data_IF_715240789921
#
_entry.id   IF_715240789921
#
_cell.length_a   1.000
_cell.length_b   1.000
_cell.length_c   1.000
_cell.angle_alpha   90.00
_cell.angle_beta   90.00
_cell.angle_gamma   90.00
#
_symmetry.space_group_name_H-M   'P 1'
#
loop_
_entity.id
_entity.type
_entity.pdbx_description
1 polymer ?
#
# COMPACT_ATOMS: atom_id res chain seq x y z
N UNK A 1 -11.04 -18.55 -12.38
CA UNK A 1 -11.22 -17.41 -11.67
C UNK A 1 -12.36 -17.36 -10.28
N UNK A 2 -13.11 -18.34 -10.57
CA UNK A 2 -14.18 -18.84 -9.49
C UNK A 2 -13.97 -19.22 -8.21
N UNK A 3 -12.60 -19.74 -8.20
CA UNK A 3 -12.05 -19.92 -6.22
C UNK A 3 -11.97 -19.56 -5.51
N UNK A 4 -11.99 -18.34 -5.45
CA UNK A 4 -11.64 -16.76 -4.84
C UNK A 4 -12.71 -16.19 -4.54
N UNK A 5 -13.58 -16.76 -5.23
CA UNK A 5 -15.55 -16.69 -4.58
C UNK A 5 -16.08 -18.08 -3.86
N UNK A 6 -15.27 -18.28 -3.71
CA UNK A 6 -16.00 -20.00 -2.93
C UNK A 6 -15.85 -19.57 -1.47
N UNK A 7 -16.57 -20.25 -0.58
CA UNK A 7 -16.48 -20.21 0.67
C UNK A 7 -14.82 -20.41 1.32
N UNK A 8 -14.30 -19.27 1.85
CA UNK A 8 -13.27 -20.07 2.66
C UNK A 8 -13.61 -20.31 3.68
N UNK A 9 -12.49 -21.33 4.08
CA UNK A 9 -13.10 -22.10 5.19
C UNK A 9 -11.30 -22.36 5.77
N UNK A 10 -11.10 -21.58 6.92
CA UNK A 10 -9.49 -20.99 7.76
C UNK A 10 -9.73 -22.53 9.07
N UNK A 11 -8.52 -22.78 9.21
CA UNK A 11 -8.59 -23.37 10.19
C UNK A 11 -7.28 -22.99 10.93
N UNK A 12 -7.18 -22.92 12.16
CA UNK A 12 -5.74 -22.32 13.18
C UNK A 12 -5.50 -23.80 13.63
N UNK A 13 -4.12 -24.02 13.37
CA UNK A 13 -3.45 -25.21 13.91
C UNK A 13 -3.68 -25.19 15.44
N UNK A 14 -3.75 -26.59 16.02
CA UNK A 14 -4.46 -26.54 17.21
C UNK A 14 -5.07 -25.40 18.20
N UNK A 15 -6.37 -24.95 17.15
CA UNK A 15 -7.50 -24.81 17.69
C UNK A 15 -8.63 -25.36 17.16
N UNK A 16 -9.61 -25.68 18.44
CA UNK A 16 -10.56 -26.13 17.88
C UNK A 16 -11.95 -25.32 18.18
N UNK A 17 -12.01 -24.66 16.78
CA UNK A 17 -13.38 -23.52 16.64
C UNK A 17 -13.92 -24.06 15.47
N UNK A 18 -15.44 -24.05 16.02
CA UNK A 18 -16.50 -23.54 14.87
C UNK A 18 -16.68 -22.40 14.28
N UNK A 19 -16.09 -22.38 12.78
CA UNK A 19 -16.19 -21.18 12.13
C UNK A 19 -17.71 -19.91 12.12
N UNK A 20 -18.04 -19.34 13.02
CA UNK A 20 -19.58 -18.55 12.80
C UNK A 20 -19.57 -17.61 12.10
N UNK A 21 -18.09 -17.24 11.40
CA UNK A 21 -17.63 -16.22 10.66
C UNK A 21 -17.03 -14.89 11.69
N UNK A 22 -16.30 -15.84 13.11
CA UNK A 22 -15.13 -15.26 13.45
C UNK A 22 -13.91 -15.42 12.92
N UNK A 23 -13.79 -16.46 12.74
CA UNK A 23 -12.45 -17.69 12.61
C UNK A 23 -11.81 -16.61 10.99
N UNK A 24 -12.80 -16.29 10.27
CA UNK A 24 -12.22 -16.06 8.97
C UNK A 24 -12.04 -14.61 8.83
N UNK A 25 -12.90 -13.52 10.23
CA UNK A 25 -12.67 -12.03 10.56
C UNK A 25 -11.11 -12.40 10.95
N UNK A 26 -10.92 -12.85 12.05
CA UNK A 26 -9.92 -12.88 12.75
C UNK A 26 -8.57 -13.04 11.60
N UNK A 27 -8.52 -14.33 10.96
CA UNK A 27 -7.05 -14.25 9.55
C UNK A 27 -7.36 -13.40 8.72
N UNK A 28 -8.12 -12.56 8.60
CA UNK A 28 -8.28 -11.40 7.57
C UNK A 28 -7.62 -10.25 8.25
N UNK A 29 -7.80 -10.05 9.17
CA UNK A 29 -7.26 -8.91 10.60
C UNK A 29 -5.88 -9.36 10.57
N UNK A 30 -5.17 -10.32 10.98
CA UNK A 30 -3.79 -10.90 11.42
C UNK A 30 -3.17 -10.81 10.35
N UNK A 31 -3.50 -11.23 9.11
CA UNK A 31 -3.37 -11.26 7.56
C UNK A 31 -2.90 -10.15 7.34
N UNK A 32 -3.92 -8.85 7.66
CA UNK A 32 -3.55 -7.60 6.73
C UNK A 32 -2.34 -6.96 7.76
N UNK A 33 -2.06 -7.13 8.99
CA UNK A 33 -1.51 -6.54 9.80
C UNK A 33 -0.11 -6.76 9.47
N UNK A 34 0.42 -8.11 8.79
CA UNK A 34 1.21 -8.72 8.78
C UNK A 34 1.56 -8.12 7.14
N UNK A 35 1.01 -8.21 6.22
CA UNK A 35 1.13 -8.15 4.65
C UNK A 35 1.10 -6.69 4.62
N UNK A 36 0.77 -5.85 5.23
CA UNK A 36 0.76 -4.44 5.29
C UNK A 36 2.11 -3.50 5.87
N UNK A 37 2.68 -4.24 6.92
CA UNK A 37 3.59 -4.03 7.85
C UNK A 37 4.95 -3.36 7.08
N UNK A 38 5.29 -2.23 6.98
CA UNK A 38 6.37 -1.50 6.09
C UNK A 38 7.67 -2.39 6.62
N UNK A 39 8.03 -3.14 7.84
CA UNK A 39 9.02 -3.84 7.96
C UNK A 39 9.14 -4.30 6.96
N UNK A 40 8.84 -5.23 6.01
CA UNK A 40 8.32 -5.94 4.87
C UNK A 40 9.56 -5.29 3.34
N UNK A 41 9.02 -4.29 3.77
CA UNK A 41 9.35 -3.47 2.40
C UNK A 41 8.51 -3.35 1.34
N UNK A 42 7.26 -3.52 1.32
CA UNK A 42 6.53 -3.67 0.30
C UNK A 42 5.31 -2.14 0.31
N UNK A 43 5.57 -1.77 1.63
CA UNK A 43 4.94 -0.49 2.02
C UNK A 43 5.44 0.23 2.77
N UNK A 44 5.22 1.67 2.53
CA UNK A 44 5.93 2.62 3.58
C UNK A 44 4.59 3.81 3.93
N UNK A 45 4.81 4.43 5.20
CA UNK A 45 4.02 5.54 5.45
C UNK A 45 4.27 6.46 5.00
N UNK A 46 3.07 7.45 4.43
CA UNK A 46 3.04 9.10 3.71
C UNK A 46 3.78 9.85 4.29
N UNK A 47 4.08 10.31 3.69
CA UNK A 47 4.52 12.10 4.05
C UNK A 47 4.03 12.57 5.39
N UNK A 48 2.50 12.43 5.08
CA UNK A 48 1.60 13.25 5.43
C UNK A 48 1.45 12.55 7.19
N UNK A 49 1.42 11.72 7.44
CA UNK A 49 1.14 10.97 8.76
C UNK A 49 1.93 9.42 8.61
N UNK A 50 1.71 9.16 10.07
CA UNK A 50 2.68 7.86 10.20
C UNK A 50 1.68 6.26 10.75
N UNK A 51 0.45 6.56 9.48
CA UNK A 51 -0.70 5.80 9.61
C UNK A 51 -1.29 5.30 8.40
N UNK A 52 -1.14 6.22 7.55
CA UNK A 52 -1.85 6.34 5.95
C UNK A 52 -0.46 5.65 5.13
N UNK A 53 -0.95 4.36 4.32
CA UNK A 53 -0.26 3.90 3.67
C UNK A 53 0.28 4.01 2.17
N UNK A 54 1.40 3.86 1.31
CA UNK A 54 1.79 3.66 0.13
C UNK A 54 2.36 2.66 -0.03
N UNK A 55 2.43 2.13 -1.23
CA UNK A 55 3.52 1.17 -2.01
C UNK A 55 5.19 2.08 -2.15
N UNK A 56 5.57 0.96 -1.23
CA UNK A 56 7.27 1.51 -1.60
C UNK A 56 7.71 1.73 -2.81
N UNK A 57 8.21 2.76 -3.60
CA UNK A 57 8.54 2.64 -4.80
C UNK A 57 10.22 1.46 -5.08
N UNK A 58 10.81 1.76 -3.97
CA UNK A 58 12.16 0.96 -3.83
C UNK A 58 11.62 -0.60 -3.51
N UNK A 59 10.58 -0.93 -3.36
CA UNK A 59 10.27 -2.30 -2.72
C UNK A 59 11.02 -3.84 -3.80
N UNK A 60 11.51 -3.39 -4.68
CA UNK A 60 12.24 -4.50 -5.57
C UNK A 60 13.73 -4.24 -5.14
N UNK A 61 14.16 -3.17 -4.43
CA UNK A 61 15.42 -3.15 -4.16
C UNK A 61 15.69 -4.20 -2.58
N UNK A 62 14.65 -4.20 -1.41
CA UNK A 62 14.43 -4.65 -0.50
C UNK A 62 13.92 -6.03 -0.77
N UNK A 63 12.80 -6.72 -1.91
CA UNK A 63 12.44 -7.38 -2.09
C UNK A 63 12.47 -8.02 -3.44
N UNK A 64 13.58 -8.94 -3.85
CA UNK A 64 13.38 -9.60 -5.29
C UNK A 64 12.36 -10.31 -5.59
N UNK A 65 11.31 -10.78 -5.14
CA UNK A 65 10.04 -11.09 -5.59
C UNK A 65 8.58 -10.04 -5.03
N UNK A 66 9.07 -9.21 -5.01
CA UNK A 66 7.88 -7.97 -4.24
C UNK A 66 6.89 -7.96 -5.55
N UNK A 67 6.93 -8.30 -6.55
CA UNK A 67 6.00 -8.73 -7.57
C UNK A 67 4.80 -9.22 -7.05
N UNK A 68 5.29 -10.55 -6.83
CA UNK A 68 4.58 -11.91 -6.46
C UNK A 68 4.30 -11.64 -5.28
N UNK A 69 4.39 -10.95 -4.16
CA UNK A 69 3.81 -10.84 -2.92
C UNK A 69 2.42 -9.25 -3.21
N UNK A 70 2.91 -8.22 -3.70
CA UNK A 70 1.81 -7.29 -4.03
C UNK A 70 0.85 -8.17 -4.61
N UNK A 71 0.70 -9.43 -5.85
CA UNK A 71 0.05 -10.17 -6.30
C UNK A 71 -0.87 -11.09 -5.56
N UNK A 72 0.13 -11.16 -4.47
CA UNK A 72 -0.97 -12.16 -3.26
C UNK A 72 -1.73 -11.04 -2.42
N UNK A 73 -1.18 -10.35 -1.96
CA UNK A 73 -2.06 -9.12 -1.33
C UNK A 73 -3.25 -8.67 -1.86
N UNK A 74 -3.23 -8.12 -3.08
CA UNK A 74 -4.08 -7.59 -4.03
C UNK A 74 -5.26 -8.93 -4.40
N UNK A 75 -4.86 -10.53 -3.99
CA UNK A 75 -5.62 -11.67 -4.63
C UNK A 75 -6.42 -11.63 -2.62
N UNK A 76 -6.00 -11.45 -1.67
CA UNK A 76 -6.29 -11.32 -0.48
C UNK A 76 -7.10 -10.29 -0.37
N UNK A 77 -7.18 -8.94 -0.51
CA UNK A 77 -7.80 -7.66 -0.86
C UNK A 77 -9.07 -7.43 -1.30
N UNK A 78 -8.76 -8.58 -2.37
CA UNK A 78 -10.06 -8.85 -3.59
C UNK A 78 -11.23 -9.88 -2.59
N UNK A 79 -10.51 -10.82 -2.16
CA UNK A 79 -11.26 -12.07 -0.82
C UNK A 79 -11.66 -11.10 0.05
N UNK A 80 -11.20 -10.00 0.43
CA UNK A 80 -12.18 -9.50 1.53
C UNK A 80 -13.20 -8.42 1.47
N UNK A 81 -12.52 -7.71 -0.02
CA UNK A 81 -13.96 -7.10 -0.52
C UNK A 81 -14.97 -7.83 -0.62
N UNK A 82 -14.92 -9.54 -1.70
CA UNK A 82 -15.96 -9.88 -1.75
C UNK A 82 -16.28 -10.47 -0.52
N UNK A 83 -16.18 -11.25 0.33
CA UNK A 83 -16.82 -11.65 1.57
C UNK A 83 -16.85 -10.51 2.61
N UNK A 84 -16.76 -9.56 2.18
CA UNK A 84 -17.37 -8.39 3.63
C UNK A 84 -16.53 -8.47 4.60
N UNK A 85 -15.24 -8.54 4.11
CA UNK A 85 -14.21 -8.46 5.67
C UNK A 85 -13.56 -7.25 5.86
N UNK A 86 -12.72 -7.07 6.74
CA UNK A 86 -12.57 -5.75 7.00
C UNK A 86 -10.79 -5.99 6.86
N UNK A 87 -10.05 -5.19 6.33
CA UNK A 87 -8.24 -5.21 6.64
C UNK A 87 -7.80 -4.74 7.43
N UNK A 88 -6.74 -4.31 7.96
CA UNK A 88 -6.26 -3.43 8.68
C UNK A 88 -4.68 -2.61 8.11
N UNK A 89 -6.08 -1.89 7.50
CA UNK A 89 -4.77 -1.13 6.05
C UNK A 89 -5.63 0.50 6.07
N UNK A 90 -5.12 1.53 6.04
CA UNK A 90 -5.24 2.39 5.38
C UNK A 90 -4.39 3.24 4.44
N UNK A 91 -4.70 3.30 2.91
CA UNK A 91 -3.94 3.97 1.94
C UNK A 91 -4.49 5.06 1.37
N UNK A 92 -3.41 6.14 0.91
CA UNK A 92 -3.39 7.12 0.11
C UNK A 92 -3.97 6.68 -1.17
N UNK A 93 -4.91 8.11 -0.96
CA UNK A 93 -6.23 8.11 -1.88
C UNK A 93 -5.88 7.73 -3.44
N UNK A 94 -4.31 8.10 -4.23
CA UNK A 94 -4.14 7.58 -5.34
C UNK A 94 -4.24 6.32 -5.52
N UNK A 95 -4.08 5.30 -4.18
CA UNK A 95 -4.22 3.84 -4.32
C UNK A 95 -5.61 3.49 -4.46
N UNK A 96 -6.36 4.05 -3.81
CA UNK A 96 -7.94 3.81 -4.09
C UNK A 96 -8.36 4.18 -5.60
N UNK A 97 -7.89 5.16 -5.97
CA UNK A 97 -8.48 5.69 -7.42
C UNK A 97 -7.41 4.75 -8.53
N UNK A 98 -6.16 4.00 -8.39
CA UNK A 98 -5.61 2.95 -8.94
C UNK A 98 -6.67 2.07 -9.23
N UNK A 99 -6.88 1.16 -7.76
CA UNK A 99 -7.95 0.12 -7.94
C UNK A 99 -8.92 0.10 -8.62
N UNK A 100 -9.67 1.44 -8.38
CA UNK A 100 -11.07 1.67 -9.37
C UNK A 100 -10.55 2.20 -11.01
N UNK A 101 -9.32 2.19 -11.43
CA UNK A 101 -8.97 2.72 -12.61
C UNK A 101 -9.61 4.07 -13.18
N UNK A 102 -9.76 5.02 -12.02
CA UNK A 102 -9.90 6.48 -11.95
C UNK A 102 -8.61 7.27 -12.05
N UNK A 103 -8.90 8.18 -13.19
CA UNK A 103 -7.22 9.17 -13.04
C UNK A 103 -6.96 9.61 -12.31
N UNK A 104 -5.64 9.72 -11.77
CA UNK A 104 -4.85 10.60 -10.71
C UNK A 104 -4.70 11.52 -11.54
N UNK A 105 -4.54 12.77 -10.62
CA UNK A 105 -4.42 14.29 -10.80
C UNK A 105 -3.60 15.10 -9.91
N UNK A 106 -2.86 15.96 -10.40
CA UNK A 106 -2.12 16.44 -9.75
C UNK A 106 -2.70 16.84 -7.82
N UNK A 107 -3.85 17.31 -7.87
CA UNK A 107 -5.02 17.58 -6.61
C UNK A 107 -4.59 15.92 -5.73
N UNK A 108 -4.18 15.27 -6.49
CA UNK A 108 -4.40 13.38 -5.30
C UNK A 108 -2.90 13.37 -4.54
N UNK A 109 -1.84 14.52 -5.07
CA UNK A 109 -0.72 14.25 -4.05
C UNK A 109 -0.71 15.37 -2.78
N UNK A 110 -1.79 15.96 -2.99
CA UNK A 110 -1.95 16.96 -1.76
C UNK A 110 -2.37 15.85 -0.38
N UNK A 111 -3.09 14.66 -0.79
CA UNK A 111 -3.47 13.55 0.07
C UNK A 111 -2.01 12.53 0.71
N UNK A 112 -1.00 12.67 0.24
CA UNK A 112 0.34 12.57 0.03
C UNK A 112 1.34 12.56 0.73
N UNK A 113 1.47 13.99 -0.03
CA UNK A 113 2.46 15.11 0.84
C UNK A 113 2.16 16.13 0.59
N UNK A 114 1.76 17.06 0.96
CA UNK A 114 0.51 18.44 0.98
C UNK A 114 1.83 19.71 0.93
N UNK A 115 3.54 19.41 1.06
CA UNK A 115 4.37 20.04 0.93
C UNK A 115 5.02 20.23 -0.54
N UNK A 116 5.10 18.72 -0.71
CA UNK A 116 5.24 18.46 -2.04
C UNK A 116 4.45 18.99 -3.43
N UNK A 117 3.67 18.70 -2.78
CA UNK A 117 1.93 19.16 -3.77
C UNK A 117 2.15 21.01 -3.85
N UNK A 118 2.51 21.40 -2.84
CA UNK A 118 2.16 23.08 -3.02
C UNK A 118 3.53 23.37 -4.18
N UNK A 119 4.81 22.76 -4.07
CA UNK A 119 5.84 22.82 -4.25
C UNK A 119 5.83 23.10 -6.05
N UNK A 120 4.74 21.46 -6.35
CA UNK A 120 4.74 21.10 -7.34
C UNK A 120 3.50 22.37 -8.02
N UNK A 121 2.44 22.64 -7.62
CA UNK A 121 1.53 23.83 -7.67
C UNK A 121 2.28 25.07 -8.04
N UNK A 122 3.23 25.27 -7.50
CA UNK A 122 3.98 26.48 -7.37
C UNK A 122 4.61 26.61 -8.97
N UNK A 123 5.14 25.66 -9.22
CA UNK A 123 5.86 25.18 -10.76
C UNK A 123 5.20 25.49 -11.56
N UNK A 124 3.94 24.92 -11.57
CA UNK A 124 2.82 25.03 -12.36
C UNK A 124 2.27 26.31 -12.73
N UNK A 125 2.37 27.17 -11.44
CA UNK A 125 1.71 28.59 -11.70
C UNK A 125 2.76 30.09 -12.36
N UNK A 126 4.32 29.16 -12.21
CA UNK A 126 4.92 30.20 -12.30
C UNK A 126 5.91 29.93 -12.89
N UNK A 127 6.97 30.83 -13.61
CA UNK A 127 7.74 30.39 -14.37
C UNK A 127 9.64 30.03 -13.69
N UNK A 128 9.46 28.86 -13.50
CA UNK A 128 10.77 28.16 -12.57
C UNK A 128 12.17 28.46 -13.41
N UNK A 129 12.09 29.31 -14.30
CA UNK A 129 13.55 29.48 -15.08
C UNK A 129 14.64 29.64 -14.07
N UNK A 130 14.80 30.57 -13.23
CA UNK A 130 15.67 30.98 -12.37
C UNK A 130 15.55 29.90 -11.60
N UNK A 131 15.62 29.02 -11.69
CA UNK A 131 15.77 28.05 -10.41
C UNK A 131 16.24 27.04 -10.59
N UNK A 132 16.85 26.80 -11.52
CA UNK A 132 17.53 25.83 -12.26
C UNK A 132 17.34 24.22 -11.65
N UNK A 133 15.83 23.89 -11.64
CA UNK A 133 15.35 22.33 -11.63
C UNK A 133 15.58 21.81 -12.86
N UNK A 134 15.95 20.50 -12.77
CA UNK A 134 16.71 19.18 -13.55
C UNK A 134 15.16 18.14 -13.22
N UNK A 135 14.85 17.79 -14.22
CA UNK A 135 14.14 16.67 -14.27
C UNK A 135 14.96 15.11 -13.89
N UNK A 136 14.95 15.68 -12.84
CA UNK A 136 16.16 14.27 -12.02
C UNK A 136 15.86 14.44 -10.32
N UNK A 137 15.61 12.49 -10.01
CA UNK A 137 15.25 12.12 -8.42
C UNK A 137 16.42 11.15 -8.56
N UNK A 138 17.13 12.04 -7.59
CA UNK A 138 18.21 11.36 -6.61
C UNK A 138 17.71 10.50 -5.48
N UNK A 139 17.70 9.12 -5.63
CA UNK A 139 17.59 8.07 -4.36
C UNK A 139 18.83 7.91 -3.60
N UNK A 140 18.30 7.80 -1.68
CA UNK A 140 19.64 7.01 -1.11
C UNK A 140 18.56 5.41 -0.82
N UNK A 141 19.75 4.85 -1.79
CA UNK A 141 19.15 3.13 -1.33
C UNK A 141 19.91 2.60 -0.10
N UNK A 142 20.68 3.24 0.61
CA UNK A 142 21.37 2.87 1.43
C UNK A 142 20.93 2.98 3.10
N UNK A 143 19.61 3.75 3.07
CA UNK A 143 18.58 4.53 3.53
C UNK A 143 17.49 3.58 3.42
N UNK A 144 17.05 3.13 2.54
CA UNK A 144 15.88 2.24 2.10
C UNK A 144 15.85 0.63 2.93
N UNK A 145 16.62 0.04 2.65
CA UNK A 145 17.21 -1.25 3.20
C UNK A 145 17.76 -1.36 5.06
N UNK A 146 17.95 -0.44 5.14
CA UNK A 146 18.70 -0.25 6.69
C UNK A 146 17.90 -0.71 7.32
N UNK A 147 16.40 -0.77 7.13
CA UNK A 147 15.04 -1.25 8.18
C UNK A 147 15.11 -2.93 8.52
N UNK A 148 15.99 -3.50 7.25
CA UNK A 148 15.87 -4.88 7.54
C UNK A 148 16.97 -6.36 7.39
N UNK A 149 17.68 -5.23 8.49
CA UNK A 149 18.96 -5.74 8.93
C UNK A 149 18.99 -6.11 10.57
#
# INVERSE_FOLDING_TARGET
MDILKTKLWIEFDGEIGLDYGGVAREWFYLLSKEMFNPYYGLFEYSATDNYTLQINPNSGLCNEDHLSYFKFIGRVAGMAVYHGKLLDGFFIRPFYKMMLGKPIELKDMESVDTEYYKSLLWIKENKPEELDLTFQVIYDVSATCKLLS
#
